data_IF_438437044883
#
_entry.id   IF_438437044883
#
_cell.length_a   1.000
_cell.length_b   1.000
_cell.length_c   1.000
_cell.angle_alpha   90.00
_cell.angle_beta   90.00
_cell.angle_gamma   90.00
#
_symmetry.space_group_name_H-M   'P 1'
#
loop_
_entity.id
_entity.type
_entity.pdbx_description
1 polymer ?
#
# COMPACT_ATOMS: atom_id res chain seq x y z
N UNK A 1 9.45 -33.84 31.88
CA UNK A 1 10.68 -34.48 31.45
C UNK A 1 11.21 -34.07 30.09
N UNK A 2 11.25 -32.44 30.30
CA UNK A 2 12.84 -31.70 30.27
C UNK A 2 13.54 -32.68 29.44
N UNK A 3 13.88 -31.38 28.20
CA UNK A 3 15.00 -31.07 27.06
C UNK A 3 14.78 -30.36 26.29
N UNK A 4 14.66 -28.65 27.10
CA UNK A 4 15.92 -28.59 26.99
C UNK A 4 16.48 -27.06 26.20
N UNK A 5 16.60 -25.63 26.51
CA UNK A 5 16.47 -24.66 25.83
C UNK A 5 17.74 -24.58 24.95
N UNK A 6 17.42 -24.66 23.92
CA UNK A 6 18.57 -24.56 22.60
C UNK A 6 19.01 -23.27 22.56
N UNK A 7 19.82 -23.02 23.64
CA UNK A 7 20.69 -21.55 23.58
C UNK A 7 21.57 -21.83 22.17
N UNK A 8 21.56 -21.13 20.81
CA UNK A 8 22.97 -20.87 20.02
C UNK A 8 23.40 -19.56 20.55
N UNK A 9 24.99 -20.12 20.99
CA UNK A 9 25.98 -19.29 20.90
C UNK A 9 26.02 -18.31 19.97
N UNK A 10 27.03 -17.24 19.98
CA UNK A 10 27.03 -16.07 19.37
C UNK A 10 28.52 -16.27 18.63
N UNK A 11 28.63 -15.37 17.29
CA UNK A 11 30.08 -15.10 17.01
C UNK A 11 30.33 -15.98 15.69
N UNK A 12 30.55 -15.36 14.50
CA UNK A 12 31.59 -15.05 13.49
C UNK A 12 31.45 -13.97 12.42
N UNK A 13 32.51 -13.07 13.02
CA UNK A 13 33.50 -12.65 12.12
C UNK A 13 32.83 -11.75 10.98
N UNK A 14 33.18 -9.88 10.84
CA UNK A 14 33.86 -9.02 10.18
C UNK A 14 34.17 -9.84 8.80
N UNK A 15 33.58 -8.88 7.96
CA UNK A 15 33.92 -8.80 6.43
C UNK A 15 33.43 -7.15 6.43
N UNK A 16 34.17 -6.05 6.58
CA UNK A 16 34.56 -5.17 5.67
C UNK A 16 34.45 -5.19 4.14
N UNK A 17 33.22 -5.00 3.56
CA UNK A 17 33.05 -4.95 1.81
C UNK A 17 33.66 -3.81 1.62
N UNK A 18 34.95 -3.17 0.95
CA UNK A 18 35.60 -2.57 0.22
C UNK A 18 34.46 -0.95 -0.70
N UNK A 19 34.92 -0.08 -0.09
CA UNK A 19 35.02 1.42 -1.18
C UNK A 19 34.82 0.79 -2.76
N UNK A 20 33.05 1.30 -3.03
CA UNK A 20 33.65 1.55 -4.14
C UNK A 20 32.69 3.22 -5.15
N UNK A 21 33.68 4.32 -4.45
CA UNK A 21 33.32 5.54 -5.12
C UNK A 21 32.66 5.06 -6.60
N UNK A 22 31.75 5.25 -7.35
CA UNK A 22 31.29 5.51 -8.25
C UNK A 22 31.00 6.70 -8.41
N UNK A 23 32.64 7.77 -9.19
CA UNK A 23 32.06 8.82 -9.73
C UNK A 23 31.52 8.71 -10.80
N UNK A 24 30.57 9.35 -10.43
CA UNK A 24 29.67 9.58 -12.06
C UNK A 24 29.65 11.38 -12.50
N UNK A 25 30.17 11.54 -13.55
CA UNK A 25 30.40 12.73 -14.47
C UNK A 25 29.61 13.81 -14.48
N UNK A 26 30.26 14.94 -14.44
CA UNK A 26 29.38 15.79 -14.98
C UNK A 26 28.22 16.00 -16.07
N UNK A 27 27.10 16.93 -15.39
CA UNK A 27 26.62 17.51 -16.59
C UNK A 27 26.57 19.26 -16.72
N UNK A 28 27.84 19.47 -17.77
CA UNK A 28 28.17 20.74 -18.10
C UNK A 28 26.60 21.74 -18.39
N UNK A 29 26.74 23.00 -18.02
CA UNK A 29 26.74 24.28 -18.07
C UNK A 29 25.62 23.95 -19.89
N UNK A 30 24.14 24.86 -19.58
CA UNK A 30 23.55 25.07 -20.30
C UNK A 30 23.01 26.29 -19.99
N UNK A 31 23.54 27.31 -19.80
CA UNK A 31 22.98 28.74 -20.62
C UNK A 31 21.90 28.45 -21.22
N UNK A 32 21.32 29.45 -21.01
CA UNK A 32 20.24 30.88 -21.43
C UNK A 32 19.18 30.10 -22.10
N UNK A 33 18.07 30.09 -21.95
CA UNK A 33 16.79 30.05 -23.14
C UNK A 33 15.88 31.44 -22.47
N UNK A 34 16.37 32.26 -22.61
CA UNK A 34 15.52 33.17 -22.23
C UNK A 34 14.71 33.40 -23.80
N UNK A 35 13.34 32.76 -24.13
CA UNK A 35 12.58 32.86 -25.36
C UNK A 35 11.32 32.80 -24.88
N UNK A 36 10.63 33.97 -23.83
CA UNK A 36 9.34 34.22 -23.83
C UNK A 36 8.70 34.24 -25.08
N UNK A 37 8.64 33.46 -25.40
CA UNK A 37 7.21 32.75 -26.71
C UNK A 37 5.83 32.32 -26.64
N UNK A 38 4.74 32.85 -27.07
CA UNK A 38 3.41 32.59 -26.76
C UNK A 38 3.09 30.89 -27.09
N UNK A 39 2.65 30.34 -26.33
CA UNK A 39 1.17 29.24 -27.18
C UNK A 39 0.11 29.39 -26.38
N UNK A 40 -0.42 30.34 -26.88
CA UNK A 40 -2.06 30.56 -26.92
C UNK A 40 -2.51 29.01 -28.06
N UNK A 41 -3.03 28.35 -27.54
CA UNK A 41 -4.32 27.63 -27.82
C UNK A 41 -4.54 26.47 -26.75
N UNK A 42 -5.63 26.08 -25.81
CA UNK A 42 -5.85 25.05 -25.33
C UNK A 42 -6.07 23.95 -26.29
N UNK A 43 -5.17 22.91 -26.20
CA UNK A 43 -6.00 21.76 -27.00
C UNK A 43 -7.14 21.13 -26.31
N UNK A 44 -8.19 21.60 -27.12
CA UNK A 44 -9.60 20.93 -26.58
C UNK A 44 -9.64 19.51 -26.79
N UNK A 45 -9.47 18.68 -25.46
CA UNK A 45 -9.75 17.20 -25.25
C UNK A 45 -11.26 17.25 -25.39
N UNK A 46 -11.69 17.21 -26.56
CA UNK A 46 -13.08 16.41 -26.56
C UNK A 46 -13.74 14.65 -25.87
N UNK A 47 -14.32 15.39 -24.75
CA UNK A 47 -14.45 14.05 -24.20
C UNK A 47 -15.74 14.48 -24.16
N UNK A 48 -16.51 13.71 -25.34
CA UNK A 48 -17.56 13.08 -25.25
C UNK A 48 -17.61 11.81 -24.66
N UNK A 49 -18.70 11.97 -23.45
CA UNK A 49 -18.44 11.08 -22.24
C UNK A 49 -19.70 11.80 -21.06
N UNK A 50 -21.13 12.14 -22.07
CA UNK A 50 -22.05 12.24 -20.92
C UNK A 50 -22.45 11.39 -20.24
N UNK A 51 -22.07 10.95 -18.81
CA UNK A 51 -22.55 10.46 -17.97
C UNK A 51 -22.53 11.73 -16.60
N UNK A 52 -23.67 11.87 -16.27
CA UNK A 52 -23.94 13.07 -15.33
C UNK A 52 -23.90 11.96 -14.22
N UNK A 53 -22.61 12.19 -13.80
CA UNK A 53 -22.38 11.21 -11.94
C UNK A 53 -21.79 12.62 -11.26
N UNK A 54 -22.63 13.05 -10.91
CA UNK A 54 -22.46 13.89 -8.95
C UNK A 54 -21.14 13.00 -8.83
N UNK A 55 -20.34 13.86 -8.94
CA UNK A 55 -18.69 13.48 -8.55
C UNK A 55 -18.41 14.19 -7.60
N UNK A 56 -19.25 13.83 -6.39
CA UNK A 56 -18.42 13.63 -5.00
C UNK A 56 -17.64 12.78 -4.77
N UNK A 57 -16.34 13.49 -5.46
CA UNK A 57 -14.73 13.13 -5.49
C UNK A 57 -14.37 12.41 -3.51
N UNK A 58 -15.07 11.18 -3.75
CA UNK A 58 -14.89 10.73 -2.26
C UNK A 58 -13.09 10.71 -2.80
N UNK A 59 -12.17 11.82 -1.69
CA UNK A 59 -10.52 11.75 -1.52
C UNK A 59 -10.96 10.42 -0.70
N UNK A 60 -10.37 9.20 -1.77
CA UNK A 60 -10.28 8.06 -1.46
C UNK A 60 -8.87 7.91 -0.22
N UNK A 61 -9.43 7.80 1.19
CA UNK A 61 -8.41 7.93 1.83
C UNK A 61 -7.57 6.45 1.94
N UNK A 62 -6.25 7.18 1.50
CA UNK A 62 -5.67 5.99 0.96
C UNK A 62 -4.59 5.68 2.54
N UNK A 63 -4.68 4.12 3.00
CA UNK A 63 -4.27 3.42 4.55
C UNK A 63 -2.64 2.67 3.91
N UNK A 64 -1.61 2.62 4.93
CA UNK A 64 -0.74 2.22 4.68
C UNK A 64 -0.69 1.05 5.13
N UNK A 65 -0.23 -0.18 4.84
CA UNK A 65 0.07 -1.34 5.30
C UNK A 65 1.40 -1.49 6.20
N UNK A 66 0.77 -2.28 7.55
CA UNK A 66 1.84 -2.49 8.75
C UNK A 66 2.46 -3.67 8.45
N UNK A 67 2.11 -4.64 8.14
CA UNK A 67 2.95 -5.81 7.49
C UNK A 67 2.50 -6.73 6.42
N UNK A 68 3.52 -7.40 5.82
CA UNK A 68 3.05 -7.90 4.52
C UNK A 68 1.54 -8.60 4.88
N UNK A 69 0.90 -8.55 4.18
CA UNK A 69 -0.66 -9.85 4.22
C UNK A 69 -1.26 -9.74 2.90
N UNK A 70 -1.61 -11.37 2.88
CA UNK A 70 -1.88 -11.42 1.89
C UNK A 70 -3.18 -10.95 1.07
N UNK A 71 -3.61 -10.78 0.52
CA UNK A 71 -5.23 -10.16 -0.28
C UNK A 71 -5.58 -11.53 -0.50
N UNK A 72 -7.43 -11.71 -0.18
CA UNK A 72 -7.70 -13.02 -0.34
C UNK A 72 -9.00 -12.60 -1.00
N UNK A 73 -9.80 -13.35 -1.66
CA UNK A 73 -10.84 -13.49 -2.56
C UNK A 73 -12.19 -13.15 -2.00
N UNK A 74 -12.18 -13.22 -0.38
CA UNK A 74 -13.51 -12.97 0.39
C UNK A 74 -12.79 -12.64 1.65
N UNK A 75 -13.43 -12.55 2.99
CA UNK A 75 -13.50 -11.67 4.01
C UNK A 75 -13.37 -13.11 4.96
N UNK A 76 -12.39 -13.87 4.83
CA UNK A 76 -11.95 -14.69 5.74
C UNK A 76 -10.88 -15.94 5.36
N UNK A 77 -9.53 -16.46 6.41
CA UNK A 77 -8.91 -16.74 5.60
C UNK A 77 -8.38 -18.28 4.97
N UNK A 78 -9.84 -18.76 4.76
CA UNK A 78 -10.56 -20.08 3.97
C UNK A 78 -10.08 -19.91 2.78
N UNK A 79 -10.35 -18.68 2.62
CA UNK A 79 -10.92 -17.68 0.97
C UNK A 79 -9.29 -17.84 0.52
N UNK A 80 -9.54 -18.00 -0.95
CA UNK A 80 -8.13 -17.97 -1.95
C UNK A 80 -7.68 -16.82 -1.88
N UNK A 81 -6.05 -17.16 -2.00
CA UNK A 81 -5.36 -16.10 -1.91
C UNK A 81 -5.44 -15.24 -3.47
N UNK A 82 -5.43 -14.07 -3.85
CA UNK A 82 -5.56 -13.58 -4.77
C UNK A 82 -4.48 -12.75 -5.05
N UNK A 83 -3.87 -12.31 -4.15
CA UNK A 83 -2.59 -11.65 -4.57
C UNK A 83 -1.57 -11.39 -2.95
N UNK A 84 -0.67 -10.31 -3.20
CA UNK A 84 -0.03 -9.94 -1.63
C UNK A 84 0.21 -8.42 -1.62
N UNK A 85 0.22 -7.81 -0.70
CA UNK A 85 0.65 -6.23 -0.58
C UNK A 85 2.02 -6.46 0.81
N UNK A 86 2.96 -5.39 0.40
CA UNK A 86 4.20 -5.89 1.10
C UNK A 86 3.65 -4.27 2.27
N UNK A 87 4.59 -4.39 3.38
CA UNK A 87 4.57 -3.39 4.05
C UNK A 87 4.67 -2.35 3.86
N UNK A 88 4.05 -0.88 3.65
CA UNK A 88 4.13 0.38 3.06
C UNK A 88 3.35 0.88 2.30
N UNK A 89 2.85 -0.21 1.62
CA UNK A 89 1.99 -0.16 0.55
C UNK A 89 0.59 0.67 1.00
N UNK A 90 0.20 1.32 0.18
CA UNK A 90 -1.04 2.18 0.12
C UNK A 90 -2.29 1.54 -0.24
N UNK A 91 -3.16 1.24 0.57
CA UNK A 91 -4.66 0.54 -0.06
C UNK A 91 -5.69 1.62 -0.47
N UNK A 92 -6.70 1.46 -1.02
CA UNK A 92 -7.66 2.55 -0.85
C UNK A 92 -9.06 1.42 -0.26
N UNK A 93 -9.65 1.62 0.43
CA UNK A 93 -10.68 1.02 1.31
C UNK A 93 -12.52 1.50 0.41
N UNK A 94 -12.62 0.43 -0.35
CA UNK A 94 -14.22 0.89 -0.68
C UNK A 94 -15.07 0.76 -0.04
N UNK A 95 -15.33 -0.26 0.81
CA UNK A 95 -15.85 -0.92 1.99
C UNK A 95 -15.58 -1.67 3.08
N UNK A 96 -16.54 -1.74 4.08
CA UNK A 96 -15.96 -3.22 5.38
C UNK A 96 -17.15 -3.65 5.37
N UNK A 97 -16.68 -5.40 5.92
CA UNK A 97 -17.46 -6.02 5.96
C UNK A 97 -17.13 -7.17 7.52
N UNK A 98 -17.93 -7.50 7.93
CA UNK A 98 -17.43 -8.62 8.78
C UNK A 98 -16.95 -9.92 8.41
N UNK A 99 -16.39 -10.62 9.12
CA UNK A 99 -15.78 -11.84 8.63
C UNK A 99 -14.69 -12.60 9.37
N UNK A 100 -13.79 -13.40 9.30
CA UNK A 100 -13.69 -14.13 9.88
C UNK A 100 -12.77 -13.24 10.92
N UNK A 101 -12.37 -13.81 12.27
CA UNK A 101 -11.55 -12.88 13.21
C UNK A 101 -9.73 -13.30 13.24
N UNK A 102 -9.05 -11.93 12.52
CA UNK A 102 -7.65 -12.52 12.44
C UNK A 102 -6.96 -11.58 13.32
N UNK A 103 -5.87 -12.48 13.97
CA UNK A 103 -5.04 -11.56 14.87
C UNK A 103 -4.29 -10.84 14.11
N UNK A 104 -3.47 -10.29 13.81
CA UNK A 104 -2.48 -9.27 13.08
C UNK A 104 -1.67 -8.27 14.23
N UNK A 105 -1.00 -7.37 13.65
CA UNK A 105 -0.17 -6.26 13.84
C UNK A 105 -0.90 -5.11 14.77
N UNK A 106 -1.90 -4.59 14.54
CA UNK A 106 -2.38 -3.91 15.25
C UNK A 106 -3.67 -4.68 15.92
N UNK A 107 -3.66 -5.81 16.25
CA UNK A 107 -4.39 -6.34 17.51
C UNK A 107 -5.14 -7.77 16.72
N UNK A 108 -6.83 -7.60 17.37
CA UNK A 108 -7.74 -8.63 16.66
C UNK A 108 -9.19 -8.24 16.14
N UNK A 109 -9.08 -8.27 15.00
CA UNK A 109 -10.41 -7.71 14.52
C UNK A 109 -10.90 -8.76 13.53
N UNK A 110 -12.30 -8.48 13.36
CA UNK A 110 -13.17 -9.32 12.49
C UNK A 110 -13.52 -8.40 11.07
N UNK A 111 -13.06 -6.85 11.24
CA UNK A 111 -13.22 -6.53 10.05
C UNK A 111 -12.10 -6.54 9.00
N UNK A 112 -12.94 -6.78 7.47
CA UNK A 112 -12.36 -6.90 6.07
C UNK A 112 -12.43 -6.14 5.28
N UNK A 113 -11.41 -5.49 5.17
CA UNK A 113 -11.51 -4.12 4.21
C UNK A 113 -11.50 -4.74 2.86
N UNK A 114 -12.28 -4.35 1.83
CA UNK A 114 -12.27 -4.42 0.24
C UNK A 114 -11.65 -2.93 -0.71
N UNK A 115 -10.59 -3.68 -0.97
CA UNK A 115 -9.45 -2.84 -1.40
C UNK A 115 -9.62 -3.04 -3.27
N UNK A 116 -10.56 -3.41 -3.23
CA UNK A 116 -10.78 -3.44 -4.79
C UNK A 116 -11.91 -4.45 -5.38
N UNK A 117 -12.50 -4.65 -6.48
CA UNK A 117 -13.35 -6.11 -6.68
C UNK A 117 -12.86 -7.00 -6.20
N UNK A 118 -13.77 -8.14 -5.54
CA UNK A 118 -13.03 -9.26 -4.76
C UNK A 118 -12.19 -9.22 -4.20
N UNK A 119 -11.09 -8.20 -3.86
CA UNK A 119 -10.33 -8.15 -2.98
C UNK A 119 -10.11 -7.41 -1.83
N UNK A 120 -9.80 -8.39 -0.91
CA UNK A 120 -9.88 -8.01 0.60
C UNK A 120 -8.64 -8.15 1.37
N UNK A 121 -8.90 -7.33 2.66
CA UNK A 121 -7.24 -7.35 3.59
C UNK A 121 -8.10 -7.62 5.08
N UNK A 122 -7.47 -7.80 5.91
CA UNK A 122 -7.85 -7.93 6.89
C UNK A 122 -7.48 -6.43 7.60
N UNK A 123 -8.25 -5.77 8.44
CA UNK A 123 -7.99 -4.22 9.09
C UNK A 123 -6.55 -4.24 9.94
N UNK A 124 -6.48 -5.52 10.67
CA UNK A 124 -5.33 -5.98 11.48
C UNK A 124 -4.14 -5.37 10.85
N UNK A 125 -4.13 -4.94 9.36
CA UNK A 125 -2.67 -5.32 8.96
C UNK A 125 -2.86 -3.70 7.90
N UNK A 126 -3.84 -3.07 8.28
CA UNK A 126 -4.19 -1.78 7.50
C UNK A 126 -4.13 -0.67 8.72
N UNK A 127 -2.89 0.25 8.65
CA UNK A 127 -3.30 1.61 9.09
C UNK A 127 -4.16 2.64 8.98
N UNK A 128 -5.08 2.20 9.47
CA UNK A 128 -6.54 3.29 9.80
C UNK A 128 -7.18 3.88 10.73
N UNK A 129 -6.31 3.59 11.74
CA UNK A 129 -6.51 4.83 13.13
C UNK A 129 -7.29 4.66 13.72
N UNK A 130 -8.04 3.69 14.17
CA UNK A 130 -8.76 2.87 14.35
C UNK A 130 -9.59 1.82 14.59
N UNK A 131 -10.12 1.47 15.53
CA UNK A 131 -10.44 -0.15 15.70
C UNK A 131 -11.56 -0.73 15.06
N UNK A 132 -12.29 0.32 14.41
CA UNK A 132 -13.81 0.21 14.25
C UNK A 132 -13.99 0.50 12.47
N UNK A 133 -15.12 0.90 11.70
CA UNK A 133 -15.36 0.74 10.58
C UNK A 133 -14.86 2.38 10.09
N UNK A 134 -14.14 2.54 9.29
CA UNK A 134 -13.31 3.64 8.95
C UNK A 134 -14.03 3.72 7.43
N UNK A 135 -14.77 2.92 7.10
CA UNK A 135 -15.66 2.50 5.52
C UNK A 135 -17.31 2.27 5.70
N UNK A 136 -17.94 2.90 4.79
CA UNK A 136 -19.30 2.32 4.65
C UNK A 136 -19.13 0.70 4.99
N UNK A 137 -20.40 0.35 4.84
CA UNK A 137 -20.61 -1.23 5.39
C UNK A 137 -20.80 -1.69 3.72
N UNK A 138 -20.10 -3.02 3.46
CA UNK A 138 -20.98 -3.51 2.51
C UNK A 138 -21.18 -5.20 3.05
#
# INVERSE_FOLDING_TARGET
MSSEELTMPDAIDTLAGTDTTATADAVGTADVIDVPDVIDVPDVIDVAGGAELTVEAAVARRYAVVADVNVRSGPGTSYAKVGRLSAGAHVTISCQKPGETVTGPNGTSKIWDRIGSGRYVSDTYVRTGSDGYVAPRC
#
